data_IF_222909266671
#
_entry.id   IF_222909266671
#
_cell.length_a   1.000
_cell.length_b   1.000
_cell.length_c   1.000
_cell.angle_alpha   90.00
_cell.angle_beta   90.00
_cell.angle_gamma   90.00
#
_symmetry.space_group_name_H-M   'P 1'
#
loop_
_entity.id
_entity.type
_entity.pdbx_description
1 polymer ?
#
# COMPACT_ATOMS: atom_id res chain seq x y z
N UNK A 1 -10.38 8.20 26.36
CA UNK A 1 -11.68 8.34 26.56
C UNK A 1 -12.47 8.69 28.01
N UNK A 2 -12.09 8.80 28.95
CA UNK A 2 -12.47 8.73 29.77
C UNK A 2 -12.86 10.51 30.66
N UNK A 3 -12.52 11.35 29.41
CA UNK A 3 -12.67 12.78 28.94
C UNK A 3 -14.44 13.06 28.87
N UNK A 4 -14.90 14.18 29.89
CA UNK A 4 -16.46 14.74 29.51
C UNK A 4 -16.84 15.05 28.57
N UNK A 5 -17.75 15.04 27.52
CA UNK A 5 -17.54 15.48 26.27
C UNK A 5 -16.59 13.93 24.86
N UNK A 6 -16.17 13.17 25.42
CA UNK A 6 -15.48 12.59 24.21
C UNK A 6 -16.26 11.93 23.12
N UNK A 7 -17.16 11.55 23.92
CA UNK A 7 -18.04 10.22 23.23
C UNK A 7 -19.43 11.43 22.12
N UNK A 8 -19.25 12.77 22.61
CA UNK A 8 -19.76 13.35 21.67
C UNK A 8 -19.31 13.57 20.02
N UNK A 9 -18.17 13.82 20.20
CA UNK A 9 -17.46 13.81 18.54
C UNK A 9 -16.93 12.13 18.14
N UNK A 10 -18.36 11.64 17.73
CA UNK A 10 -18.09 10.21 17.31
C UNK A 10 -16.94 9.99 16.04
N UNK A 11 -16.42 10.61 15.37
CA UNK A 11 -15.29 10.82 14.35
C UNK A 11 -14.51 10.49 15.00
N UNK A 12 -14.10 11.43 15.85
CA UNK A 12 -12.66 11.35 17.26
C UNK A 12 -12.61 10.00 17.76
N UNK A 13 -14.11 10.06 18.58
CA UNK A 13 -14.06 8.21 19.29
C UNK A 13 -13.58 7.38 18.32
N UNK A 14 -14.18 7.68 17.17
CA UNK A 14 -13.81 6.43 16.15
C UNK A 14 -12.60 5.97 15.77
N UNK A 15 -11.96 7.05 15.33
CA UNK A 15 -10.35 7.34 14.83
C UNK A 15 -9.67 6.91 16.37
N UNK A 16 -10.30 6.91 17.75
CA UNK A 16 -9.16 6.60 18.75
C UNK A 16 -9.43 5.45 19.06
N UNK A 17 -11.26 4.70 19.17
CA UNK A 17 -10.93 3.59 19.13
C UNK A 17 -10.63 2.68 18.19
N UNK A 18 -10.26 2.94 16.65
CA UNK A 18 -9.25 1.82 15.78
C UNK A 18 -7.89 1.84 16.42
N UNK A 19 -7.64 3.25 16.62
CA UNK A 19 -6.01 3.14 16.99
C UNK A 19 -5.39 2.64 18.30
N UNK A 20 -6.84 2.22 19.31
CA UNK A 20 -6.57 1.78 20.56
C UNK A 20 -6.57 0.12 20.18
N UNK A 21 -7.93 -0.61 19.50
CA UNK A 21 -7.42 -1.69 18.77
C UNK A 21 -6.31 -1.96 18.32
N UNK A 22 -5.65 -1.39 16.88
CA UNK A 22 -4.43 -1.33 16.65
C UNK A 22 -3.45 -1.65 17.29
N UNK A 23 -2.89 -0.99 18.68
CA UNK A 23 -1.87 -0.61 19.81
C UNK A 23 -2.20 -2.20 20.19
N UNK A 24 -3.55 -2.48 21.19
CA UNK A 24 -3.86 -3.09 21.78
C UNK A 24 -3.54 -4.44 21.21
N UNK A 25 -3.77 -5.00 20.16
CA UNK A 25 -2.81 -6.21 19.43
C UNK A 25 -2.11 -5.96 18.95
N UNK A 26 -1.17 -5.46 18.98
CA UNK A 26 0.37 -5.22 18.54
C UNK A 26 0.83 -5.51 20.00
N UNK A 27 -0.13 -5.03 21.45
CA UNK A 27 0.34 -5.22 22.98
C UNK A 27 0.23 -6.95 23.22
N UNK A 28 -1.37 -7.36 22.74
CA UNK A 28 -1.38 -8.87 22.88
C UNK A 28 -0.64 -9.66 22.10
N UNK A 29 0.09 -9.46 20.80
CA UNK A 29 0.84 -10.28 19.85
C UNK A 29 2.58 -10.31 20.93
N UNK A 30 3.15 -9.16 21.37
CA UNK A 30 4.11 -9.08 21.97
C UNK A 30 3.92 -10.20 23.27
N UNK A 31 2.67 -9.78 24.03
CA UNK A 31 2.59 -10.41 25.61
C UNK A 31 2.62 -11.83 25.33
N UNK A 32 2.02 -12.24 24.70
CA UNK A 32 1.79 -13.95 23.67
C UNK A 32 3.36 -14.48 23.33
N UNK A 33 3.98 -13.69 22.99
CA UNK A 33 5.50 -14.44 22.35
C UNK A 33 5.98 -14.21 23.44
N UNK A 34 6.28 -13.03 24.36
CA UNK A 34 7.15 -13.10 25.79
C UNK A 34 6.66 -14.43 26.91
N UNK A 35 5.55 -14.54 27.11
CA UNK A 35 4.94 -15.64 27.56
C UNK A 35 5.54 -17.24 26.96
N UNK A 36 5.05 -16.94 25.72
CA UNK A 36 6.05 -18.74 25.02
C UNK A 36 7.31 -18.64 24.98
N UNK A 37 8.15 -17.56 25.57
CA UNK A 37 9.38 -17.45 25.83
C UNK A 37 9.97 -17.78 26.90
N UNK A 38 9.25 -17.48 27.88
CA UNK A 38 8.96 -17.76 29.79
C UNK A 38 8.71 -19.49 29.96
N UNK A 39 8.04 -20.08 28.98
CA UNK A 39 7.68 -20.92 28.80
C UNK A 39 8.35 -22.25 28.23
N UNK A 40 8.76 -21.83 27.52
CA UNK A 40 10.22 -22.51 26.59
C UNK A 40 11.12 -22.69 27.70
N UNK A 41 11.72 -21.15 28.28
CA UNK A 41 13.08 -21.34 29.21
C UNK A 41 12.63 -22.33 30.69
N UNK A 42 11.36 -22.21 30.48
CA UNK A 42 10.98 -23.23 32.10
C UNK A 42 10.99 -25.08 31.44
N UNK A 43 10.75 -25.19 30.40
CA UNK A 43 10.38 -26.58 30.13
C UNK A 43 11.42 -27.06 29.92
N UNK A 44 12.76 -26.41 28.90
CA UNK A 44 14.47 -26.11 28.97
C UNK A 44 14.57 -26.48 30.72
N UNK A 45 14.96 -25.36 31.67
CA UNK A 45 15.18 -26.07 32.85
C UNK A 45 14.89 -27.41 33.47
N UNK A 46 13.40 -27.63 33.25
CA UNK A 46 12.62 -29.41 33.81
C UNK A 46 13.53 -30.42 33.02
N UNK A 47 13.45 -30.11 31.90
CA UNK A 47 14.62 -30.98 30.75
C UNK A 47 16.13 -31.14 31.11
N UNK A 48 16.17 -30.44 31.63
CA UNK A 48 17.74 -30.20 32.11
C UNK A 48 17.74 -30.68 33.72
N UNK A 49 17.38 -30.83 34.91
CA UNK A 49 16.82 -31.07 35.86
C UNK A 49 16.94 -32.53 36.36
N UNK A 50 15.94 -32.98 34.96
CA UNK A 50 15.43 -34.43 34.95
C UNK A 50 16.48 -35.11 33.81
N UNK A 51 16.93 -34.56 33.53
CA UNK A 51 18.23 -35.30 32.16
C UNK A 51 16.91 -36.25 31.26
N UNK A 52 15.96 -34.96 30.82
CA UNK A 52 14.65 -36.07 29.89
C UNK A 52 15.36 -35.50 28.89
N UNK A 53 15.88 -36.67 27.67
CA UNK A 53 16.37 -36.54 26.30
C UNK A 53 15.01 -36.00 26.03
N UNK A 54 13.81 -37.22 25.95
CA UNK A 54 12.91 -36.84 25.27
C UNK A 54 12.45 -35.55 24.97
N UNK A 55 12.10 -34.80 25.44
CA UNK A 55 11.87 -33.23 25.34
C UNK A 55 12.87 -32.56 24.40
N UNK A 56 13.88 -32.55 23.96
CA UNK A 56 14.72 -32.10 23.00
C UNK A 56 14.08 -31.77 21.82
N UNK A 57 13.72 -32.45 21.04
CA UNK A 57 12.66 -32.62 19.62
C UNK A 57 11.64 -31.39 20.09
N UNK A 58 10.57 -31.77 21.06
CA UNK A 58 9.69 -30.90 21.35
C UNK A 58 10.40 -28.96 21.88
N UNK A 59 11.59 -29.09 22.42
CA UNK A 59 11.60 -27.84 22.61
C UNK A 59 12.34 -27.33 21.66
N UNK A 60 13.30 -27.98 20.56
CA UNK A 60 13.66 -27.56 19.09
C UNK A 60 12.43 -27.06 18.38
N UNK A 61 11.36 -28.01 18.37
CA UNK A 61 10.56 -27.35 17.24
C UNK A 61 9.87 -26.07 18.14
N UNK A 62 9.48 -25.75 19.20
CA UNK A 62 8.98 -24.73 19.80
C UNK A 62 10.45 -23.37 19.65
N UNK A 63 11.17 -23.56 19.65
CA UNK A 63 12.47 -22.79 19.61
C UNK A 63 12.45 -22.01 18.07
N UNK A 64 12.12 -23.17 17.39
CA UNK A 64 12.42 -22.69 15.64
C UNK A 64 11.03 -21.85 15.79
N UNK A 65 10.14 -22.17 16.06
CA UNK A 65 8.49 -21.32 15.72
C UNK A 65 8.12 -20.24 16.51
N UNK A 66 9.29 -20.09 18.23
CA UNK A 66 9.23 -18.77 18.43
C UNK A 66 10.23 -17.90 18.10
N UNK A 67 11.44 -18.64 17.35
CA UNK A 67 12.42 -17.66 16.63
C UNK A 67 11.33 -16.89 15.40
N UNK A 68 11.17 -17.76 14.67
CA UNK A 68 10.29 -16.85 12.96
C UNK A 68 9.20 -15.97 13.67
N UNK A 69 8.61 -16.03 14.75
CA UNK A 69 7.59 -15.59 15.15
C UNK A 69 8.15 -14.47 15.30
N UNK A 70 9.09 -13.96 16.08
CA UNK A 70 10.03 -13.25 17.02
C UNK A 70 10.56 -12.14 15.89
N UNK A 71 10.95 -12.96 14.77
CA UNK A 71 11.66 -12.50 13.33
C UNK A 71 10.36 -11.56 12.61
N UNK A 72 9.41 -12.25 12.63
CA UNK A 72 7.94 -11.63 11.98
C UNK A 72 7.78 -10.67 13.10
N UNK A 73 7.39 -10.25 14.34
CA UNK A 73 7.64 -8.93 14.67
C UNK A 73 8.04 -8.08 14.58
N UNK A 74 9.93 -8.63 14.88
CA UNK A 74 10.70 -7.38 14.16
C UNK A 74 10.46 -6.43 12.80
N UNK A 75 9.86 -7.74 11.62
CA UNK A 75 9.28 -6.85 10.95
C UNK A 75 8.35 -5.85 10.67
N UNK A 76 7.10 -6.54 11.45
CA UNK A 76 6.43 -5.53 11.85
C UNK A 76 6.49 -4.15 12.48
N UNK A 77 7.76 -4.41 13.72
CA UNK A 77 7.79 -2.99 13.88
C UNK A 77 8.67 -2.01 12.75
N UNK A 78 9.57 -2.59 12.21
CA UNK A 78 10.24 -1.91 10.76
C UNK A 78 8.93 -1.10 10.27
N UNK A 79 7.77 -1.33 9.43
CA UNK A 79 6.93 -0.66 9.28
C UNK A 79 6.48 0.61 10.02
N UNK A 80 6.94 1.40 9.55
CA UNK A 80 6.83 3.35 10.25
C UNK A 80 5.89 4.08 9.27
N UNK A 81 6.01 3.88 7.69
CA UNK A 81 5.44 4.73 7.20
C UNK A 81 4.28 4.55 7.39
N UNK A 82 3.35 5.84 6.76
CA UNK A 82 2.18 6.44 7.08
C UNK A 82 1.12 5.75 6.10
N UNK A 83 2.04 4.70 5.32
CA UNK A 83 0.69 4.16 4.61
C UNK A 83 1.28 2.34 4.56
N UNK A 84 2.23 2.14 5.39
CA UNK A 84 2.33 0.82 5.51
C UNK A 84 1.08 0.10 5.91
N UNK A 85 0.20 0.35 6.79
CA UNK A 85 -0.72 -0.86 7.21
C UNK A 85 -2.08 -1.14 6.15
N UNK A 86 -1.49 -0.18 4.99
CA UNK A 86 -3.09 -0.50 3.65
C UNK A 86 -2.57 -1.41 2.62
N UNK A 87 -3.70 -2.04 2.08
CA UNK A 87 -3.55 -2.79 1.27
C UNK A 87 -2.91 -2.20 -0.47
N UNK A 88 -2.41 -3.00 -0.71
CA UNK A 88 -1.07 -2.67 -1.93
C UNK A 88 -2.54 -3.12 -3.67
N UNK A 89 -2.16 -2.46 -4.54
CA UNK A 89 -1.98 -2.67 -5.86
C UNK A 89 -0.61 -2.65 -6.54
N UNK A 90 -0.45 -3.48 -7.41
CA UNK A 90 0.69 -4.11 -7.98
C UNK A 90 0.20 -4.25 -9.20
N UNK A 91 1.46 -3.37 -10.10
CA UNK A 91 1.51 -3.49 -11.66
C UNK A 91 2.66 -4.07 -11.82
N UNK A 92 2.68 -5.23 -13.14
CA UNK A 92 3.90 -5.48 -13.58
C UNK A 92 3.59 -5.01 -15.07
N UNK A 93 4.54 -4.75 -15.37
CA UNK A 93 4.70 -4.26 -17.10
C UNK A 93 6.00 -5.02 -17.35
N UNK A 94 6.37 -5.59 -19.10
CA UNK A 94 7.35 -6.47 -19.65
C UNK A 94 7.81 -5.12 -20.12
N UNK A 95 8.83 -5.31 -19.83
CA UNK A 95 10.14 -4.11 -20.05
C UNK A 95 11.24 -4.49 -21.68
N UNK A 96 12.12 -4.45 -21.50
CA UNK A 96 12.82 -5.33 -22.92
C UNK A 96 12.99 -6.09 -22.70
N UNK A 97 12.69 -6.95 -23.97
CA UNK A 97 12.48 -8.50 -24.44
C UNK A 97 12.22 -9.45 -25.19
N UNK A 98 11.01 -8.47 -25.39
CA UNK A 98 9.91 -8.93 -26.31
C UNK A 98 9.21 -9.98 -25.97
N UNK A 99 8.56 -11.32 -26.37
CA UNK A 99 7.98 -12.52 -25.68
C UNK A 99 8.97 -12.79 -24.74
N UNK A 100 10.12 -12.61 -24.39
CA UNK A 100 10.83 -13.58 -23.02
C UNK A 100 10.58 -12.67 -21.69
N UNK A 101 10.23 -11.34 -22.83
CA UNK A 101 9.65 -10.35 -20.96
C UNK A 101 8.29 -10.42 -21.05
N UNK A 102 7.56 -10.55 -21.41
CA UNK A 102 6.47 -11.02 -21.34
C UNK A 102 6.11 -12.41 -20.43
N UNK A 103 6.94 -13.10 -20.97
CA UNK A 103 6.96 -14.65 -20.13
C UNK A 103 7.58 -14.25 -18.32
N UNK A 104 8.78 -13.48 -18.83
CA UNK A 104 9.18 -12.95 -17.18
C UNK A 104 7.93 -12.63 -16.51
N UNK A 105 7.45 -11.69 -17.20
CA UNK A 105 5.66 -11.23 -16.31
C UNK A 105 5.16 -12.13 -15.29
N UNK A 106 5.21 -13.24 -16.23
CA UNK A 106 4.27 -14.17 -16.14
C UNK A 106 4.48 -15.00 -15.04
N UNK A 107 5.80 -15.05 -14.93
CA UNK A 107 6.56 -16.39 -13.95
C UNK A 107 6.78 -14.98 -12.74
N UNK A 108 6.79 -14.07 -12.58
CA UNK A 108 6.84 -12.79 -11.42
C UNK A 108 5.44 -12.57 -10.83
N UNK A 109 4.49 -12.74 -11.60
CA UNK A 109 2.98 -12.61 -11.66
C UNK A 109 3.17 -13.84 -10.34
N UNK A 110 3.42 -14.69 -10.92
CA UNK A 110 3.25 -16.54 -9.98
C UNK A 110 4.04 -15.97 -8.85
N UNK A 111 5.17 -15.94 -8.57
CA UNK A 111 6.02 -15.30 -7.80
C UNK A 111 5.65 -14.79 -6.58
N UNK A 112 4.77 -13.40 -6.93
CA UNK A 112 4.30 -12.70 -5.71
C UNK A 112 2.47 -13.42 -5.70
N UNK A 113 2.02 -13.60 -6.09
CA UNK A 113 0.76 -14.63 -5.82
C UNK A 113 1.33 -15.55 -4.80
N UNK A 114 2.15 -16.80 -5.15
CA UNK A 114 2.68 -17.41 -4.35
C UNK A 114 3.03 -16.86 -2.89
N UNK A 115 3.65 -15.60 -2.97
CA UNK A 115 4.19 -14.88 -1.64
C UNK A 115 2.73 -14.75 -0.71
N UNK A 116 2.07 -13.61 -1.83
CA UNK A 116 0.84 -13.25 -0.90
C UNK A 116 -0.10 -14.66 -0.22
N UNK A 117 -0.28 -15.73 -0.93
CA UNK A 117 -1.10 -16.88 -0.66
C UNK A 117 0.06 -17.56 1.06
N UNK A 118 1.18 -17.74 1.21
CA UNK A 118 1.91 -17.99 2.13
C UNK A 118 1.99 -16.81 2.85
N UNK A 119 1.31 -15.94 2.90
CA UNK A 119 1.21 -14.86 3.96
C UNK A 119 -0.51 -14.34 4.08
N UNK A 120 -1.02 -15.19 3.82
CA UNK A 120 -2.04 -15.06 3.70
C UNK A 120 -3.11 -13.90 3.44
N UNK A 121 -2.60 -13.27 2.71
CA UNK A 121 -3.11 -12.67 1.57
C UNK A 121 -4.48 -12.51 0.41
N UNK A 122 -5.06 -12.08 0.59
CA UNK A 122 -5.61 -12.44 -0.74
C UNK A 122 -5.68 -11.34 -1.84
N UNK A 123 -5.93 -11.81 -3.45
CA UNK A 123 -5.19 -11.56 -4.21
C UNK A 123 -6.43 -11.33 -5.11
N UNK A 124 -6.70 -10.15 -5.97
CA UNK A 124 -7.31 -10.07 -6.49
C UNK A 124 -7.18 -9.01 -7.83
N UNK A 125 -7.00 -9.79 -9.51
CA UNK A 125 -6.77 -9.33 -10.28
C UNK A 125 -8.00 -8.16 -11.05
N UNK A 126 -7.10 -7.25 -11.15
CA UNK A 126 -7.81 -5.72 -11.89
C UNK A 126 -7.83 -5.75 -13.32
N UNK A 127 -6.64 -5.59 -13.41
CA UNK A 127 -6.80 -5.81 -15.25
C UNK A 127 -5.30 -6.82 -15.49
N UNK A 128 -5.61 -7.60 -16.62
CA UNK A 128 -4.72 -8.45 -17.40
C UNK A 128 -4.45 -8.62 -18.46
N UNK A 129 -3.30 -8.53 -19.34
CA UNK A 129 -3.30 -7.89 -20.91
C UNK A 129 -2.06 -9.01 -20.66
N UNK A 130 -2.75 -10.43 -21.70
CA UNK A 130 -1.79 -11.25 -22.52
C UNK A 130 -0.94 -10.82 -23.42
N UNK A 131 0.14 -11.68 -22.95
CA UNK A 131 1.31 -11.44 -24.46
C UNK A 131 0.99 -11.81 -25.56
N UNK A 132 1.49 -10.94 -27.25
CA UNK A 132 0.53 -11.72 -28.33
C UNK A 132 1.13 -12.97 -28.67
N UNK A 133 2.16 -13.61 -28.32
CA UNK A 133 2.59 -14.65 -28.58
C UNK A 133 2.60 -16.00 -27.48
N UNK A 134 3.11 -15.03 -26.37
CA UNK A 134 3.18 -16.24 -24.90
C UNK A 134 3.79 -14.80 -23.68
N UNK A 135 2.71 -15.45 -22.53
CA UNK A 135 3.36 -14.86 -21.40
C UNK A 135 1.93 -13.72 -20.96
N UNK A 136 2.42 -12.59 -20.18
CA UNK A 136 1.66 -11.74 -19.64
C UNK A 136 2.42 -10.14 -19.98
N UNK A 137 1.68 -8.87 -20.96
CA UNK A 137 2.35 -7.85 -21.37
C UNK A 137 2.68 -6.81 -20.33
N UNK A 138 0.95 -6.85 -19.41
CA UNK A 138 1.05 -6.19 -18.17
C UNK A 138 -0.03 -7.12 -17.44
N UNK A 139 -0.35 -6.77 -15.99
CA UNK A 139 -0.91 -7.34 -15.09
C UNK A 139 -0.88 -6.59 -13.95
N UNK A 140 -2.76 -6.17 -13.46
CA UNK A 140 -2.46 -5.12 -12.42
C UNK A 140 -3.30 -5.82 -10.92
N UNK A 141 -2.94 -6.08 -9.98
CA UNK A 141 -3.69 -6.87 -9.05
C UNK A 141 -3.81 -5.93 -7.76
N UNK A 142 -5.00 -5.85 -7.05
CA UNK A 142 -4.89 -5.79 -5.47
C UNK A 142 -4.36 -7.41 -4.57
N UNK A 143 -3.76 -6.45 -3.62
CA UNK A 143 -3.55 -7.61 -2.68
C UNK A 143 -4.20 -6.78 -1.04
N UNK A 144 -4.45 -7.49 -0.58
CA UNK A 144 -5.63 -7.71 0.72
C UNK A 144 -4.95 -8.16 1.79
N UNK A 145 -4.50 -7.57 2.75
CA UNK A 145 -3.83 -8.36 3.61
C UNK A 145 -3.46 -6.77 4.79
N UNK A 146 -2.58 -7.53 6.00
CA UNK A 146 -2.29 -6.37 7.42
C UNK A 146 -1.15 -6.02 6.68
N UNK A 147 -0.49 -4.79 6.44
CA UNK A 147 0.60 -4.37 6.38
C UNK A 147 0.79 -4.91 4.86
N UNK A 148 0.37 -5.26 3.74
CA UNK A 148 0.31 -5.52 2.42
C UNK A 148 1.25 -4.62 1.70
N UNK A 149 1.08 -3.16 1.68
CA UNK A 149 1.54 -2.44 0.91
C UNK A 149 3.33 -1.91 1.66
N UNK A 150 3.30 -2.35 3.08
CA UNK A 150 4.69 -1.98 3.71
C UNK A 150 5.53 -3.10 3.54
N UNK A 151 5.03 -4.41 3.32
CA UNK A 151 6.23 -5.33 2.84
C UNK A 151 6.34 -5.10 1.83
N UNK A 152 5.23 -5.15 0.56
CA UNK A 152 5.72 -5.37 -0.80
C UNK A 152 5.94 -3.86 -1.55
N UNK A 153 6.29 -3.11 -1.05
CA UNK A 153 6.86 -1.67 -1.25
C UNK A 153 8.31 -1.54 -1.47
N UNK A 154 9.19 -2.56 -0.81
CA UNK A 154 10.11 -3.59 -0.84
C UNK A 154 10.56 -3.73 -2.39
N UNK A 155 9.74 -4.45 -2.82
CA UNK A 155 9.68 -5.15 -4.07
C UNK A 155 9.66 -4.18 -5.74
N UNK A 156 8.99 -2.75 -4.88
CA UNK A 156 9.10 -1.75 -6.42
C UNK A 156 10.53 -1.51 -6.89
N UNK A 157 9.97 -1.67 -8.24
CA UNK A 157 11.96 -1.56 -9.04
C UNK A 157 11.22 -2.50 -10.34
N UNK A 158 12.71 -2.28 -11.00
CA UNK A 158 13.49 -3.45 -12.51
C UNK A 158 13.79 -4.55 -11.92
N UNK A 159 12.63 -5.99 -11.99
CA UNK A 159 13.57 -7.01 -12.15
C UNK A 159 13.96 -7.52 -13.63
N UNK A 160 15.30 -8.02 -13.28
CA UNK A 160 16.34 -8.37 -14.48
C UNK A 160 16.36 -10.23 -14.07
N UNK A 161 15.68 -10.55 -15.78
CA UNK A 161 15.99 -12.23 -15.79
C UNK A 161 17.61 -12.24 -17.18
N UNK A 162 17.83 -13.34 -16.57
CA UNK A 162 18.69 -13.74 -17.59
C UNK A 162 18.59 -15.36 -17.36
N UNK A 163 18.61 -16.14 -18.66
CA UNK A 163 18.86 -17.40 -18.85
C UNK A 163 18.22 -17.37 -20.06
N UNK A 164 18.61 -19.17 -20.52
CA UNK A 164 18.51 -19.42 -21.89
C UNK A 164 16.75 -19.64 -22.42
N UNK A 165 16.76 -18.86 -23.17
CA UNK A 165 15.21 -18.21 -23.36
C UNK A 165 14.51 -19.95 -24.44
N UNK A 166 13.41 -20.33 -23.96
CA UNK A 166 12.54 -21.25 -24.78
C UNK A 166 12.30 -20.96 -25.67
N UNK A 167 11.78 -19.92 -26.31
CA UNK A 167 11.72 -18.89 -27.27
C UNK A 167 12.77 -18.74 -28.66
N UNK A 168 13.73 -19.16 -27.94
CA UNK A 168 15.27 -18.98 -29.34
C UNK A 168 15.80 -20.53 -29.61
N UNK A 169 15.08 -20.83 -30.75
CA UNK A 169 15.88 -21.61 -31.13
C UNK A 169 17.22 -22.12 -31.11
N UNK A 170 17.91 -21.36 -31.03
CA UNK A 170 19.66 -20.69 -31.10
C UNK A 170 19.84 -21.81 -29.65
N UNK A 171 19.29 -21.67 -28.40
CA UNK A 171 19.37 -21.92 -27.18
C UNK A 171 20.45 -20.97 -26.45
N UNK A 172 20.39 -19.55 -27.07
CA UNK A 172 21.53 -18.65 -26.67
C UNK A 172 20.44 -17.80 -25.16
N UNK A 173 22.02 -17.51 -24.27
CA UNK A 173 21.29 -17.07 -23.12
C UNK A 173 20.84 -15.21 -23.36
N UNK A 174 19.59 -14.77 -23.25
CA UNK A 174 18.86 -13.82 -23.43
C UNK A 174 18.77 -12.97 -21.57
N UNK A 175 18.92 -11.88 -22.21
CA UNK A 175 18.26 -11.08 -20.80
C UNK A 175 17.11 -9.83 -21.14
N UNK A 176 15.91 -10.20 -20.06
CA UNK A 176 14.89 -9.68 -20.21
C UNK A 176 14.60 -8.77 -18.93
N UNK A 177 14.08 -7.33 -18.82
CA UNK A 177 13.52 -6.80 -17.91
C UNK A 177 11.83 -6.54 -17.96
N UNK A 178 11.39 -6.89 -16.57
CA UNK A 178 10.11 -6.81 -16.18
C UNK A 178 10.30 -5.45 -15.05
N UNK A 179 9.22 -3.90 -14.95
CA UNK A 179 8.83 -3.68 -13.88
C UNK A 179 7.91 -4.01 -13.00
N UNK A 180 8.19 -3.64 -11.53
CA UNK A 180 6.93 -3.64 -10.78
C UNK A 180 6.44 -2.23 -10.15
N UNK A 181 5.58 -2.09 -10.18
CA UNK A 181 5.11 -0.82 -9.52
C UNK A 181 4.01 -1.17 -8.24
N UNK A 182 4.37 -0.75 -6.76
CA UNK A 182 3.73 -1.09 -5.85
C UNK A 182 3.16 0.36 -5.07
N UNK A 183 1.55 0.47 -5.27
CA UNK A 183 1.12 1.54 -4.63
C UNK A 183 0.06 1.38 -3.52
N UNK A 184 -0.43 1.97 -2.34
CA UNK A 184 -1.08 1.74 -1.23
C UNK A 184 -2.64 2.08 -2.00
N UNK A 185 -3.60 1.06 -1.33
CA UNK A 185 -4.69 1.44 -1.45
C UNK A 185 -5.81 2.64 -0.82
N UNK A 186 -6.24 3.59 -1.30
CA UNK A 186 -6.68 4.97 -0.06
C UNK A 186 -8.11 4.30 0.07
N UNK A 187 -8.60 3.64 1.38
CA UNK A 187 -10.35 4.11 1.37
C UNK A 187 -10.65 4.80 0.79
N UNK A 188 -11.80 4.82 -0.20
CA UNK A 188 -12.42 5.67 -0.50
C UNK A 188 -13.41 5.74 0.74
N UNK A 189 -13.27 6.87 2.11
CA UNK A 189 -14.02 7.14 3.11
C UNK A 189 -14.65 8.72 2.47
N UNK A 190 -15.74 8.53 2.24
CA UNK A 190 -16.39 10.04 1.61
C UNK A 190 -16.45 10.70 0.29
N UNK A 191 -17.53 10.56 -0.59
CA UNK A 191 -18.50 10.68 -1.57
C UNK A 191 -19.13 12.03 -0.70
N UNK A 192 -19.14 11.93 0.51
CA UNK A 192 -19.69 13.17 1.31
C UNK A 192 -18.47 13.73 1.87
N UNK A 193 -19.07 14.81 1.27
CA UNK A 193 -18.07 16.00 2.05
C UNK A 193 -18.52 16.65 3.01
N UNK A 194 -18.26 16.15 4.32
CA UNK A 194 -19.15 17.23 5.51
C UNK A 194 -18.66 18.44 5.73
N UNK A 195 -19.47 19.20 5.08
CA UNK A 195 -18.26 20.85 5.30
C UNK A 195 -19.57 21.29 6.78
N UNK A 196 -18.15 21.94 7.96
CA UNK A 196 -18.83 22.15 9.02
C UNK A 196 -19.34 23.72 8.71
N UNK A 197 -20.43 23.74 9.35
CA UNK A 197 -21.35 24.95 9.14
C UNK A 197 -20.57 26.24 9.95
N UNK A 198 -19.72 26.04 10.93
CA UNK A 198 -18.61 26.90 11.41
C UNK A 198 -17.46 27.16 10.42
N UNK A 199 -17.17 26.37 9.72
CA UNK A 199 -16.00 27.06 8.74
C UNK A 199 -16.30 27.97 7.66
N UNK A 200 -17.56 28.06 7.52
CA UNK A 200 -18.51 28.90 6.52
C UNK A 200 -18.39 30.42 7.19
N UNK A 201 -18.39 31.07 6.14
CA UNK A 201 -18.42 32.87 5.87
C UNK A 201 -19.37 32.58 5.01
N UNK A 202 -20.59 33.44 5.30
CA UNK A 202 -21.81 33.48 4.53
C UNK A 202 -21.93 35.06 4.58
N UNK A 203 -21.51 35.20 3.31
CA UNK A 203 -21.97 37.31 3.08
C UNK A 203 -23.10 37.34 1.96
N UNK A 204 -24.34 38.16 2.03
CA UNK A 204 -25.34 38.04 1.18
C UNK A 204 -24.79 39.83 0.51
N UNK A 205 -25.29 40.00 -0.39
CA UNK A 205 -24.76 41.17 -1.11
C UNK A 205 -25.98 41.61 -2.61
N UNK A 206 -25.72 43.19 -2.74
CA UNK A 206 -27.03 43.18 -3.78
C UNK A 206 -25.93 42.75 -4.86
N UNK A 207 -27.22 41.96 -5.71
CA UNK A 207 -27.02 41.64 -7.39
C UNK A 207 -26.51 42.78 -8.32
N UNK A 208 -25.41 42.93 -9.21
CA UNK A 208 -25.28 44.09 -9.72
C UNK A 208 -25.59 43.20 -10.93
N UNK A 209 -26.14 44.11 -12.22
CA UNK A 209 -26.36 43.43 -13.11
C UNK A 209 -27.69 44.30 -13.86
N UNK A 210 -27.43 44.42 -15.50
CA UNK A 210 -28.81 44.82 -16.35
C UNK A 210 -30.07 44.30 -16.25
N UNK A 211 -30.83 44.81 -15.01
CA UNK A 211 -32.24 44.69 -14.84
C UNK A 211 -32.85 45.20 -13.83
N UNK A 212 -34.55 45.79 -13.63
CA UNK A 212 -35.28 46.86 -13.29
C UNK A 212 -35.12 46.93 -12.09
N UNK A 213 -35.81 48.01 -11.70
CA UNK A 213 -35.65 48.87 -10.19
C UNK A 213 -35.55 47.87 -9.00
N UNK A 214 -36.48 46.57 -9.31
CA UNK A 214 -36.44 45.54 -8.39
C UNK A 214 -35.29 44.56 -8.31
N UNK A 215 -34.10 44.35 -9.47
CA UNK A 215 -32.93 43.83 -8.81
C UNK A 215 -32.04 44.18 -7.71
N UNK A 216 -32.41 45.76 -7.92
CA UNK A 216 -30.92 46.73 -7.24
C UNK A 216 -31.61 46.85 -5.77
N UNK A 217 -32.80 46.36 -5.70
CA UNK A 217 -33.19 46.54 -3.69
C UNK A 217 -33.17 45.35 -3.05
N UNK A 218 -33.18 44.34 -3.84
CA UNK A 218 -32.86 42.89 -2.86
C UNK A 218 -31.58 42.42 -3.07
N UNK A 219 -30.86 42.26 -1.74
CA UNK A 219 -30.30 41.34 -1.35
C UNK A 219 -29.63 39.88 -1.67
N UNK A 220 -30.19 40.04 -2.74
CA UNK A 220 -30.64 37.74 -3.14
C UNK A 220 -29.28 37.18 -3.15
N UNK A 221 -27.83 37.87 -3.44
CA UNK A 221 -26.60 37.57 -3.71
C UNK A 221 -25.72 36.78 -2.69
N UNK A 222 -25.73 36.13 -2.90
CA UNK A 222 -24.90 34.93 -1.82
C UNK A 222 -23.10 34.99 -2.21
N UNK A 223 -22.23 35.01 -1.25
CA UNK A 223 -21.09 34.86 -1.00
C UNK A 223 -20.82 33.72 -0.42
N UNK A 224 -20.42 32.79 -0.23
CA UNK A 224 -19.78 31.57 0.94
C UNK A 224 -18.41 31.73 0.38
N UNK A 225 -17.26 31.55 1.62
CA UNK A 225 -16.21 31.92 1.81
C UNK A 225 -16.01 30.19 3.03
N UNK A 226 -15.35 29.52 2.64
CA UNK A 226 -14.79 28.33 3.00
C UNK A 226 -13.53 28.77 4.07
N UNK A 227 -13.44 29.14 5.33
CA UNK A 227 -12.34 29.64 6.06
C UNK A 227 -11.28 28.65 5.82
N UNK A 228 -11.45 27.73 6.21
CA UNK A 228 -10.13 26.73 5.68
C UNK A 228 -9.39 26.31 4.69
N UNK A 229 -9.27 26.33 3.78
CA UNK A 229 -9.41 26.42 2.66
C UNK A 229 -9.00 27.73 1.27
N UNK A 230 -9.80 28.85 2.05
CA UNK A 230 -10.07 30.08 1.18
C UNK A 230 -11.06 30.24 -0.05
N UNK A 231 -11.19 28.94 -0.21
CA UNK A 231 -12.20 29.17 -1.34
C UNK A 231 -13.36 30.02 -1.39
N UNK A 232 -14.04 30.74 -2.31
CA UNK A 232 -14.84 31.56 -2.35
C UNK A 232 -15.82 30.81 -3.43
N UNK A 233 -17.00 31.01 -3.21
CA UNK A 233 -17.95 30.86 -4.36
C UNK A 233 -19.17 31.88 -4.32
N UNK A 234 -19.46 32.29 -4.97
CA UNK A 234 -21.01 33.33 -5.53
C UNK A 234 -21.80 32.52 -6.32
N UNK A 235 -23.11 32.88 -5.67
CA UNK A 235 -24.20 32.71 -6.60
C UNK A 235 -25.52 33.49 -6.58
N UNK A 236 -25.78 34.34 -7.80
CA UNK A 236 -26.82 35.34 -8.00
C UNK A 236 -27.78 35.28 -8.64
N UNK A 237 -27.88 34.21 -9.40
CA UNK A 237 -28.74 33.77 -10.94
C UNK A 237 -30.04 33.64 -10.10
N UNK A 238 -30.47 33.54 -8.79
CA UNK A 238 -31.80 33.03 -8.79
C UNK A 238 -32.50 34.50 -7.59
N UNK A 239 -34.17 34.63 -7.76
CA UNK A 239 -34.46 35.71 -7.32
C UNK A 239 -34.71 35.50 -5.88
N UNK A 240 -34.40 34.13 -5.53
CA UNK A 240 -34.72 33.60 -3.96
C UNK A 240 -33.30 33.70 -3.50
N UNK A 241 -32.96 34.04 -2.13
CA UNK A 241 -31.76 33.88 -1.44
C UNK A 241 -31.22 32.31 -1.55
N UNK A 242 -32.49 31.73 -1.00
CA UNK A 242 -32.15 30.58 -0.13
C UNK A 242 -31.67 29.17 -1.37
N UNK A 243 -32.47 29.98 -2.92
CA UNK A 243 -31.88 29.07 -4.17
C UNK A 243 -30.53 28.94 -4.25
N UNK A 244 -29.94 30.68 -4.01
CA UNK A 244 -28.37 30.96 -4.17
C UNK A 244 -27.91 30.21 -3.20
N UNK A 245 -28.20 30.25 -2.23
CA UNK A 245 -27.22 29.88 -0.58
C UNK A 245 -26.91 28.19 -1.38
N UNK A 246 -28.44 27.51 -1.38
CA UNK A 246 -27.99 25.65 -2.43
C UNK A 246 -27.35 25.55 -3.68
N UNK A 247 -27.20 26.66 -4.39
CA UNK A 247 -26.55 26.33 -5.26
C UNK A 247 -25.12 26.93 -5.30
N UNK A 248 -24.62 27.48 -4.28
CA UNK A 248 -23.23 28.06 -3.87
C UNK A 248 -22.88 26.94 -3.06
N UNK A 249 -23.78 26.36 -2.45
CA UNK A 249 -22.99 24.96 -0.83
C UNK A 249 -22.68 23.95 -2.29
N UNK A 250 -23.55 23.48 -3.35
CA UNK A 250 -23.17 22.48 -4.19
C UNK A 250 -22.32 22.64 -4.99
N UNK A 251 -21.75 24.35 -5.33
CA UNK A 251 -20.66 24.40 -6.27
C UNK A 251 -19.58 24.44 -5.36
N UNK A 252 -19.83 25.01 -4.10
CA UNK A 252 -18.29 24.58 -2.84
C UNK A 252 -18.21 23.12 -2.93
N UNK A 253 -19.28 22.33 -2.41
CA UNK A 253 -18.89 20.67 -2.22
C UNK A 253 -17.46 20.47 -3.60
N UNK A 254 -18.32 20.81 -4.85
CA UNK A 254 -17.89 19.90 -6.26
C UNK A 254 -16.02 20.96 -6.24
N UNK A 255 -16.18 22.14 -5.53
CA UNK A 255 -14.76 22.21 -5.20
C UNK A 255 -13.71 21.79 -4.58
N UNK A 256 -14.29 21.41 -3.29
CA UNK A 256 -13.97 20.72 -2.34
C UNK A 256 -13.22 19.43 -2.70
N UNK A 257 -13.72 19.02 -3.29
CA UNK A 257 -13.99 17.41 -4.23
C UNK A 257 -12.45 17.72 -5.00
N UNK A 258 -12.89 18.45 -5.55
CA UNK A 258 -11.82 18.31 -7.15
C UNK A 258 -10.05 18.99 -5.95
N UNK A 259 -10.14 19.89 -5.40
CA UNK A 259 -9.25 20.08 -4.13
C UNK A 259 -8.60 18.78 -3.23
N UNK A 260 -9.22 17.81 -2.76
CA UNK A 260 -9.30 16.73 -2.10
C UNK A 260 -8.71 16.04 -3.28
N UNK A 261 -8.89 15.64 -4.52
CA UNK A 261 -8.42 14.95 -5.72
C UNK A 261 -7.14 14.86 -5.65
N UNK A 262 -7.33 16.48 -5.91
CA UNK A 262 -5.66 17.04 -6.81
C UNK A 262 -4.91 16.83 -5.34
N UNK A 263 -4.94 17.06 -4.33
CA UNK A 263 -3.94 16.32 -3.03
C UNK A 263 -3.88 15.34 -2.81
N UNK A 264 -4.73 14.23 -3.30
CA UNK A 264 -4.54 12.77 -3.69
C UNK A 264 -3.49 12.43 -4.24
N UNK A 265 -4.00 13.33 -5.67
CA UNK A 265 -2.90 13.11 -6.91
C UNK A 265 -1.74 13.06 -6.54
N UNK A 266 -1.27 14.26 -5.87
CA UNK A 266 0.15 14.87 -5.70
C UNK A 266 0.31 13.91 -4.57
N UNK A 267 0.12 13.57 -3.31
CA UNK A 267 0.67 12.58 -3.10
C UNK A 267 0.93 10.79 -3.34
N UNK A 268 -0.17 10.54 -4.51
CA UNK A 268 0.12 9.49 -5.28
C UNK A 268 1.74 9.84 -5.42
N UNK A 269 1.99 10.88 -6.52
CA UNK A 269 2.40 11.44 -7.46
C UNK A 269 4.19 11.40 -6.42
N UNK A 270 3.77 11.81 -5.22
CA UNK A 270 5.28 12.07 -4.11
C UNK A 270 5.52 10.32 -4.04
N UNK A 271 4.01 9.37 -4.00
CA UNK A 271 4.39 8.34 -3.18
C UNK A 271 4.83 7.17 -4.84
N UNK A 272 4.34 7.52 -5.53
CA UNK A 272 5.26 6.77 -6.97
C UNK A 272 6.58 7.32 -7.37
N UNK A 273 6.61 8.35 -7.00
CA UNK A 273 8.35 8.57 -7.46
C UNK A 273 8.84 9.29 -8.85
N UNK A 274 10.24 8.92 -8.94
CA UNK A 274 10.77 9.27 -10.59
C UNK A 274 10.92 7.77 -10.86
N UNK A 275 9.76 7.14 -11.96
CA UNK A 275 9.44 6.04 -12.20
C UNK A 275 11.04 6.30 -13.40
N UNK A 276 12.21 5.06 -12.51
CA UNK A 276 13.10 4.96 -13.06
C UNK A 276 12.74 3.97 -14.82
N UNK A 277 13.63 4.40 -15.56
CA UNK A 277 13.50 3.97 -17.01
C UNK A 277 13.92 1.97 -16.60
N UNK A 278 13.05 1.40 -17.54
CA UNK A 278 13.10 0.11 -17.66
C UNK A 278 14.43 -0.63 -18.74
N UNK A 279 15.74 0.03 -17.98
CA UNK A 279 16.94 -0.26 -18.86
C UNK A 279 17.92 -0.60 -17.82
N UNK A 280 19.33 -1.04 -18.87
CA UNK A 280 20.26 -1.35 -18.00
C UNK A 280 20.71 -0.31 -16.58
N UNK A 281 21.12 -0.71 -16.00
CA UNK A 281 21.44 0.34 -14.46
C UNK A 281 20.09 0.18 -13.66
N UNK A 282 19.00 0.51 -14.05
CA UNK A 282 17.91 0.53 -13.08
C UNK A 282 17.39 -0.96 -12.12
N UNK A 283 18.15 -2.32 -12.46
CA UNK A 283 17.68 -3.30 -11.45
C UNK A 283 17.29 -3.36 -10.66
N UNK A 284 16.54 -3.17 -9.68
CA UNK A 284 16.63 -3.78 -7.90
C UNK A 284 17.12 -4.98 -8.03
N UNK A 285 16.35 -6.17 -8.49
CA UNK A 285 16.98 -7.62 -8.42
C UNK A 285 16.98 -8.16 -9.95
N UNK A 286 18.69 -9.39 -9.27
CA UNK A 286 18.62 -10.23 -10.97
C UNK A 286 18.60 -11.84 -10.86
N UNK A 287 17.78 -12.05 -11.53
CA UNK A 287 17.18 -13.57 -11.04
C UNK A 287 17.99 -14.34 -12.46
N UNK A 288 19.10 -15.38 -12.50
CA UNK A 288 20.16 -15.37 -12.98
C UNK A 288 19.57 -17.13 -12.72
N UNK A 289 19.46 -17.53 -14.02
CA UNK A 289 19.34 -19.54 -14.06
C UNK A 289 20.14 -20.19 -14.55
N UNK A 290 21.29 -19.71 -15.22
CA UNK A 290 22.27 -20.41 -16.31
C UNK A 290 23.78 -19.47 -16.21
N UNK A 291 24.75 -19.72 -16.21
CA UNK A 291 25.15 -21.11 -16.42
C UNK A 291 25.14 -21.46 -14.92
N UNK A 292 24.94 -20.87 -13.45
CA UNK A 292 24.58 -20.72 -12.34
C UNK A 292 23.82 -20.64 -11.88
N UNK A 293 22.62 -20.46 -10.95
CA UNK A 293 21.33 -19.96 -10.35
C UNK A 293 21.96 -19.56 -8.96
N UNK A 294 21.32 -18.06 -9.13
CA UNK A 294 21.71 -17.12 -8.44
C UNK A 294 20.73 -16.24 -8.21
N UNK A 295 20.00 -15.53 -7.05
CA UNK A 295 19.05 -14.15 -7.42
C UNK A 295 19.75 -13.28 -5.98
N UNK A 296 20.25 -11.86 -6.71
CA UNK A 296 20.60 -11.25 -6.16
C UNK A 296 20.10 -9.55 -6.21
N UNK A 297 19.57 -9.25 -4.72
CA UNK A 297 19.15 -7.73 -4.72
C UNK A 297 20.27 -6.63 -4.74
N UNK A 298 20.53 -6.07 -5.79
CA UNK A 298 21.53 -5.25 -5.61
C UNK A 298 21.66 -3.75 -4.40
N UNK A 299 20.55 -3.14 -3.82
CA UNK A 299 20.22 -2.52 -3.16
C UNK A 299 20.78 -3.09 -1.88
N UNK A 300 20.77 -4.31 -1.26
CA UNK A 300 20.79 -4.52 -0.23
C UNK A 300 22.15 -6.05 -0.24
N UNK A 301 22.56 -6.26 -1.73
CA UNK A 301 23.24 -7.06 -1.70
C UNK A 301 23.29 -8.52 -1.24
N UNK A 302 21.98 -8.78 -0.67
CA UNK A 302 21.30 -10.46 -0.49
C UNK A 302 21.16 -11.08 -1.28
N UNK A 303 22.15 -12.59 -1.31
CA UNK A 303 22.02 -12.92 -2.72
C UNK A 303 21.28 -14.43 -1.99
N UNK A 304 20.49 -15.45 -2.86
CA UNK A 304 20.23 -16.63 -2.87
C UNK A 304 20.22 -17.29 -4.07
N UNK A 305 21.04 -18.69 -3.83
CA UNK A 305 21.37 -19.51 -4.76
C UNK A 305 19.84 -20.38 -5.32
N UNK A 306 19.63 -20.89 -4.21
CA UNK A 306 17.87 -21.72 -4.38
C UNK A 306 16.94 -20.81 -5.56
N UNK A 307 17.23 -20.83 -6.77
CA UNK A 307 16.37 -19.91 -7.22
C UNK A 307 14.97 -20.26 -6.73
N UNK A 308 14.84 -21.56 -7.02
CA UNK A 308 13.30 -22.34 -7.07
C UNK A 308 12.55 -22.14 -6.07
N UNK A 309 13.15 -21.91 -4.94
CA UNK A 309 12.45 -21.10 -3.52
C UNK A 309 11.99 -19.74 -3.81
N UNK A 310 13.01 -18.75 -4.26
CA UNK A 310 12.31 -17.85 -4.37
C UNK A 310 11.33 -17.52 -5.61
N UNK A 311 11.52 -18.51 -6.76
CA UNK A 311 10.46 -18.42 -7.47
C UNK A 311 8.89 -18.89 -7.50
N UNK A 312 8.84 -19.61 -5.94
CA UNK A 312 7.88 -20.41 -5.14
C UNK A 312 7.69 -19.34 -4.05
N UNK A 313 8.17 -17.77 -4.07
CA UNK A 313 7.37 -17.53 -3.37
C UNK A 313 8.18 -16.81 -2.06
N UNK A 314 9.44 -17.55 -1.92
CA UNK A 314 10.16 -16.63 -0.45
C UNK A 314 11.71 -15.64 -0.89
N UNK A 315 10.25 -14.78 -0.61
CA UNK A 315 10.75 -13.15 -0.72
C UNK A 315 10.88 -12.35 0.77
N UNK A 316 11.11 -13.21 1.86
CA UNK A 316 11.19 -12.72 3.05
C UNK A 316 12.77 -12.03 3.46
N UNK A 317 13.83 -12.27 3.02
CA UNK A 317 15.04 -12.41 3.04
C UNK A 317 14.92 -10.90 2.30
N UNK A 318 14.86 -10.81 1.48
CA UNK A 318 15.24 -9.93 0.20
C UNK A 318 14.19 -8.46 1.00
N UNK A 319 13.01 -8.46 0.83
CA UNK A 319 12.00 -7.36 1.89
C UNK A 319 12.88 -7.30 3.05
N UNK A 320 12.91 -8.07 4.20
CA UNK A 320 12.96 -7.98 5.68
C UNK A 320 14.96 -7.16 5.54
N UNK A 321 15.83 -7.57 4.79
CA UNK A 321 16.94 -6.99 4.29
C UNK A 321 16.92 -5.55 3.71
N UNK A 322 15.57 -5.00 2.75
CA UNK A 322 15.34 -4.04 2.27
C UNK A 322 14.57 -2.76 3.96
N UNK A 323 13.53 -3.58 4.30
CA UNK A 323 13.18 -2.87 5.44
C UNK A 323 14.02 -2.29 6.47
N UNK A 324 15.42 -3.20 6.95
CA UNK A 324 16.22 -2.98 8.12
C UNK A 324 17.52 -1.58 7.37
N UNK A 325 17.35 -1.31 6.16
CA UNK A 325 18.38 -0.47 5.48
C UNK A 325 16.96 0.98 5.32
N UNK A 326 16.12 0.73 5.36
CA UNK A 326 15.48 1.70 4.66
C UNK A 326 14.47 3.02 6.39
#
# INVERSE_FOLDING_TARGET
>A
MGAEGFWEDVENANKVNQRMKVVSAKLEKYDKLARRADDLETLIEMADEENDESLLEEIGAEYDALTEAVEALKLETLLKGPYDAQNAVLSLHAGAGGTEAQDWVSLLYRMYTRYCEKHGFAVKVIDLLDGEEAGIKSVTFEVDGDNAYGYLKAEKGVHRLVRISPFDSSGRRHTSFASLDVTPIFDDDSNDIEIDPDDLRIDTYRSGGAGGQNVNKVSSAIRITHLPTGIVVQCQNERSQLQNKEMAMRILRGKLLELQERERMEQMAEIKGEMKKIEWGSQIRSYVFQPYTLVKDHRTNVENGNIQAVMDGELDPFIHAYLVQS
#
